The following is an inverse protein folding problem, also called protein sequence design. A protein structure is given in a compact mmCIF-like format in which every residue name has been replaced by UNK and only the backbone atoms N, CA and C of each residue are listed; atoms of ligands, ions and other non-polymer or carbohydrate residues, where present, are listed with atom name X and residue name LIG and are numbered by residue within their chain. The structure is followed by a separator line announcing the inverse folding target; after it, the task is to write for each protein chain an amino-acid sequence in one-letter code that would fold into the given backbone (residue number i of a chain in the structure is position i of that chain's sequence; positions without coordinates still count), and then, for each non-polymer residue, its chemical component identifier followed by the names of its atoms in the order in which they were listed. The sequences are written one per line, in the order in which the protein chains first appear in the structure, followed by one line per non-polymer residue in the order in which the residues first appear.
data_IF_098790115195
#
_entry.id   IF_098790115195
#
_cell.length_a   1.000
_cell.length_b   1.000
_cell.length_c   1.000
_cell.angle_alpha   90.00
_cell.angle_beta   90.00
_cell.angle_gamma   90.00
#
_symmetry.space_group_name_H-M   'P 1'
#
loop_
_entity.id
_entity.type
_entity.pdbx_description
1 polymer ?
#
# COMPACT_ATOMS: atom_id res chain seq x y z
N UNK A 1 10.48 -50.95 -67.33
CA UNK A 1 11.33 -51.76 -67.04
C UNK A 1 12.47 -51.33 -65.76
N UNK A 2 12.23 -51.79 -64.49
CA UNK A 2 13.03 -52.93 -63.82
C UNK A 2 14.72 -52.65 -63.75
N UNK A 3 15.09 -52.34 -62.38
CA UNK A 3 15.20 -52.87 -60.79
C UNK A 3 16.30 -52.98 -60.61
N UNK A 4 16.49 -52.81 -59.46
CA UNK A 4 17.45 -53.41 -57.78
C UNK A 4 17.46 -51.90 -57.25
N UNK A 5 16.89 -52.25 -56.02
CA UNK A 5 17.34 -52.54 -54.35
C UNK A 5 18.50 -52.75 -54.24
N UNK A 6 18.68 -52.52 -52.69
CA UNK A 6 19.48 -53.08 -51.91
C UNK A 6 20.30 -52.56 -51.18
N UNK A 7 20.34 -51.86 -49.65
CA UNK A 7 20.52 -52.23 -48.57
C UNK A 7 22.45 -51.68 -48.49
N UNK A 8 23.26 -51.06 -47.44
CA UNK A 8 23.31 -51.01 -45.95
C UNK A 8 24.56 -50.23 -46.46
N UNK A 9 24.14 -49.68 -44.21
CA UNK A 9 25.11 -49.14 -43.94
C UNK A 9 25.55 -47.23 -43.35
N UNK A 10 24.95 -46.61 -42.29
CA UNK A 10 24.92 -46.68 -41.14
C UNK A 10 25.96 -45.51 -40.42
N UNK A 11 25.97 -45.13 -39.65
CA UNK A 11 26.66 -44.02 -38.53
C UNK A 11 26.92 -42.42 -39.23
N UNK A 12 26.17 -41.64 -38.87
CA UNK A 12 25.47 -41.14 -37.59
C UNK A 12 26.60 -40.41 -36.46
N UNK A 13 26.33 -39.05 -36.32
CA UNK A 13 26.35 -38.17 -35.72
C UNK A 13 25.27 -36.72 -34.99
N UNK A 14 24.78 -37.07 -33.71
CA UNK A 14 24.55 -35.65 -33.31
C UNK A 14 23.67 -34.39 -33.37
N UNK A 15 22.39 -34.39 -33.36
CA UNK A 15 21.79 -33.13 -32.75
C UNK A 15 22.08 -32.47 -31.15
N UNK A 16 22.58 -31.59 -31.53
CA UNK A 16 23.00 -30.48 -29.99
C UNK A 16 22.13 -28.97 -30.18
N UNK A 17 20.93 -29.30 -30.28
CA UNK A 17 19.70 -28.24 -30.15
C UNK A 17 19.97 -27.56 -28.30
N UNK A 18 20.91 -26.69 -28.31
CA UNK A 18 20.98 -26.02 -27.07
C UNK A 18 19.59 -24.78 -26.88
N UNK A 19 18.42 -25.59 -26.05
CA UNK A 19 17.61 -24.90 -25.33
C UNK A 19 18.18 -24.65 -24.41
N UNK A 20 18.02 -23.13 -24.32
CA UNK A 20 18.76 -22.15 -23.18
C UNK A 20 16.80 -21.47 -22.81
N UNK A 21 16.60 -22.62 -21.94
CA UNK A 21 15.31 -22.39 -21.32
C UNK A 21 16.10 -21.06 -20.05
N UNK A 22 15.60 -19.71 -20.54
CA UNK A 22 15.47 -18.98 -19.41
C UNK A 22 14.60 -19.06 -18.18
N UNK A 23 14.73 -19.18 -17.13
CA UNK A 23 13.52 -19.45 -16.07
C UNK A 23 13.89 -18.19 -15.35
N UNK A 24 12.50 -17.09 -15.89
CA UNK A 24 12.07 -16.05 -15.40
C UNK A 24 11.38 -16.41 -13.48
N UNK A 25 12.59 -16.04 -12.78
CA UNK A 25 11.92 -15.52 -11.63
C UNK A 25 10.87 -14.63 -11.33
N UNK A 26 9.87 -15.09 -11.36
CA UNK A 26 8.26 -14.16 -11.07
C UNK A 26 8.71 -13.89 -9.63
N UNK A 27 8.93 -12.30 -9.68
CA UNK A 27 9.09 -11.88 -7.81
C UNK A 27 7.10 -12.20 -7.70
N UNK A 28 6.95 -12.49 -7.02
CA UNK A 28 6.14 -13.26 -6.30
C UNK A 28 5.75 -11.48 -5.02
N UNK A 29 4.49 -10.73 -5.78
CA UNK A 29 4.60 -8.82 -5.16
C UNK A 29 4.23 -9.72 -3.57
N UNK A 30 5.22 -8.64 -2.51
CA UNK A 30 4.81 -9.33 -1.45
C UNK A 30 3.37 -8.27 -1.03
N UNK A 31 2.25 -9.09 -0.38
CA UNK A 31 1.07 -8.37 0.35
C UNK A 31 1.29 -6.99 0.28
N UNK A 32 0.61 -6.03 0.32
CA UNK A 32 0.04 -4.80 0.27
C UNK A 32 -0.87 -5.45 1.78
N UNK A 33 -0.21 -4.78 2.76
CA UNK A 33 -0.61 -4.51 4.20
C UNK A 33 -2.34 -3.73 3.99
N UNK A 34 -3.24 -3.85 3.74
CA UNK A 34 -4.04 -3.63 4.12
C UNK A 34 -4.37 -3.19 5.30
N UNK A 35 -3.90 -1.46 5.72
CA UNK A 35 -4.04 -0.37 6.70
C UNK A 35 -5.65 -0.44 7.02
N UNK A 36 -5.92 -0.13 8.34
CA UNK A 36 -7.42 -0.32 9.29
C UNK A 36 -6.89 0.10 10.66
N UNK A 37 -6.78 1.11 10.71
CA UNK A 37 -5.81 1.54 12.43
C UNK A 37 -7.00 2.83 12.63
N UNK A 38 -7.27 3.40 14.11
CA UNK A 38 -7.19 4.84 14.54
C UNK A 38 -6.10 5.52 14.48
N UNK A 39 -4.88 5.05 14.14
CA UNK A 39 -3.56 6.16 14.36
C UNK A 39 -2.49 4.99 12.98
N UNK A 40 -2.14 6.15 12.08
CA UNK A 40 -1.03 5.44 11.30
C UNK A 40 -0.44 6.58 11.00
N UNK A 41 0.93 6.20 10.32
CA UNK A 41 2.14 6.63 9.98
C UNK A 41 3.13 6.74 8.59
N UNK A 42 3.20 8.15 8.29
CA UNK A 42 3.72 7.90 6.48
C UNK A 42 4.59 8.99 6.23
N UNK A 43 4.97 9.16 5.24
CA UNK A 43 6.31 9.69 4.43
C UNK A 43 5.87 10.13 3.50
N UNK A 44 5.38 11.80 3.78
CA UNK A 44 4.83 12.23 2.32
C UNK A 44 6.46 13.09 1.56
N UNK A 45 6.89 12.51 0.45
CA UNK A 45 7.53 13.39 -0.23
C UNK A 45 7.16 14.80 -0.31
N UNK A 46 8.29 15.65 -0.54
CA UNK A 46 8.39 17.05 -1.05
C UNK A 46 7.99 17.13 -2.77
N UNK A 47 7.41 17.98 -2.52
CA UNK A 47 7.13 18.76 -4.21
C UNK A 47 6.26 19.18 -4.61
N UNK A 48 5.66 19.58 -5.80
CA UNK A 48 4.68 20.35 -6.25
C UNK A 48 4.02 19.46 -6.56
N UNK A 49 2.13 19.00 -5.65
CA UNK A 49 1.42 18.12 -5.52
C UNK A 49 1.40 16.92 -5.77
N UNK A 50 2.51 16.79 -4.22
CA UNK A 50 2.18 15.42 -3.82
C UNK A 50 1.36 14.80 -2.41
N UNK A 51 0.51 13.96 -3.02
CA UNK A 51 -0.73 13.64 -2.21
C UNK A 51 -0.65 12.35 -1.76
N UNK A 52 -1.09 12.23 -0.97
CA UNK A 52 -1.70 10.53 -0.43
C UNK A 52 -3.19 10.45 0.08
N UNK A 53 -3.48 9.91 -0.80
CA UNK A 53 -5.32 9.36 -0.08
C UNK A 53 -5.48 7.88 0.36
N UNK A 54 -6.28 8.93 1.37
CA UNK A 54 -6.73 7.37 2.93
C UNK A 54 -8.11 7.46 2.83
N UNK A 55 -8.63 6.13 3.03
CA UNK A 55 -9.66 6.20 3.25
C UNK A 55 -9.89 6.75 4.74
N UNK A 56 -11.27 6.79 5.07
CA UNK A 56 -11.65 7.51 6.88
C UNK A 56 -13.27 6.86 6.94
N UNK A 57 -12.85 6.12 7.74
CA UNK A 57 -14.65 5.18 7.91
C UNK A 57 -14.84 5.36 9.59
N UNK A 58 -16.50 5.98 9.47
CA UNK A 58 -16.76 6.60 10.62
C UNK A 58 -17.08 4.92 11.59
N UNK A 59 -16.88 5.94 12.99
CA UNK A 59 -17.88 4.43 13.88
C UNK A 59 -18.61 4.50 14.62
N UNK A 60 -19.21 6.07 14.70
CA UNK A 60 -20.78 6.22 14.90
C UNK A 60 -20.89 7.72 14.07
N UNK A 61 -22.28 8.24 13.80
CA UNK A 61 -22.53 9.53 13.02
C UNK A 61 -22.59 10.60 14.80
N UNK A 62 -21.83 11.41 14.20
CA UNK A 62 -21.34 12.53 15.20
C UNK A 62 -20.32 13.64 15.14
N UNK A 63 -19.42 13.94 15.50
CA UNK A 63 -18.38 14.32 16.10
C UNK A 63 -17.48 13.47 15.70
N UNK A 64 -16.50 14.15 14.83
CA UNK A 64 -15.08 13.05 14.11
C UNK A 64 -13.88 13.97 14.04
N UNK A 65 -12.64 13.75 14.61
CA UNK A 65 -11.72 14.84 14.63
C UNK A 65 -10.92 13.98 13.82
N UNK A 66 -9.59 14.55 13.17
CA UNK A 66 -8.64 14.00 13.15
C UNK A 66 -7.64 15.30 13.57
N UNK A 67 -6.50 14.66 13.98
CA UNK A 67 -5.29 15.25 14.65
C UNK A 67 -3.77 14.67 13.61
N UNK A 68 -3.08 15.51 13.18
CA UNK A 68 -1.55 15.33 12.78
C UNK A 68 -0.89 15.95 13.07
N UNK A 69 0.03 14.82 13.81
CA UNK A 69 1.57 15.03 14.31
C UNK A 69 2.19 15.32 12.81
N UNK A 70 2.93 15.95 13.03
CA UNK A 70 4.16 16.16 11.80
C UNK A 70 5.64 16.20 12.39
N UNK A 71 6.58 15.55 12.00
CA UNK A 71 8.46 15.78 12.33
C UNK A 71 8.90 17.13 12.73
N UNK A 72 8.23 18.23 12.04
CA UNK A 72 7.96 19.63 12.11
C UNK A 72 7.27 20.69 12.67
N UNK A 73 7.42 21.62 12.96
CA UNK A 73 6.99 22.68 13.58
C UNK A 73 6.46 23.96 12.38
N UNK A 74 7.45 24.13 10.99
CA UNK A 74 7.67 24.79 10.31
C UNK A 74 6.30 24.02 9.42
N UNK A 75 4.87 24.09 9.31
CA UNK A 75 3.68 23.55 9.05
C UNK A 75 3.48 24.14 7.04
N UNK A 76 4.63 25.24 6.78
CA UNK A 76 3.99 26.07 5.36
C UNK A 76 4.33 25.25 4.29
N UNK A 77 2.78 25.00 3.61
CA UNK A 77 2.74 24.45 2.21
C UNK A 77 2.50 22.45 2.87
N UNK A 78 2.19 22.11 4.07
CA UNK A 78 1.91 20.67 4.40
C UNK A 78 0.55 20.97 5.18
N UNK A 79 -0.47 19.75 5.27
CA UNK A 79 -1.75 19.69 5.55
C UNK A 79 -2.16 18.78 5.29
N UNK A 80 -3.49 18.57 5.54
CA UNK A 80 -4.31 17.93 5.03
C UNK A 80 -6.08 18.25 4.92
N UNK A 81 -6.61 17.54 4.23
CA UNK A 81 -8.41 18.16 3.82
C UNK A 81 -8.97 16.40 4.05
N UNK A 82 -10.14 16.96 4.50
CA UNK A 82 -10.83 15.71 4.71
C UNK A 82 -12.60 16.21 3.64
N UNK A 83 -12.89 15.27 3.06
CA UNK A 83 -13.20 15.03 1.72
C UNK A 83 -14.96 14.23 1.99
N UNK A 84 -15.77 14.38 1.44
CA UNK A 84 -16.75 13.48 1.41
C UNK A 84 -16.28 13.34 -0.34
N UNK A 85 -17.78 12.17 -0.39
CA UNK A 85 -17.97 11.11 -1.45
C UNK A 85 -18.37 12.46 -2.94
N UNK A 86 -18.95 13.84 -2.64
CA UNK A 86 -19.13 14.54 -3.63
C UNK A 86 -17.77 15.79 -4.04
N UNK A 87 -17.04 15.81 -3.35
CA UNK A 87 -15.96 16.52 -2.67
C UNK A 87 -15.11 15.95 -3.54
N UNK A 88 -14.78 14.58 -3.45
CA UNK A 88 -13.87 13.66 -4.20
C UNK A 88 -14.59 13.28 -5.89
N UNK A 89 -15.59 13.25 -6.26
CA UNK A 89 -16.21 13.37 -7.32
C UNK A 89 -15.79 14.72 -8.59
N UNK A 90 -15.84 16.10 -7.74
CA UNK A 90 -15.17 17.36 -7.70
C UNK A 90 -14.07 17.45 -8.39
N UNK A 91 -13.16 16.77 -7.26
CA UNK A 91 -11.48 16.86 -7.62
C UNK A 91 -11.27 15.67 -8.47
N UNK A 92 -11.27 14.58 -9.10
CA UNK A 92 -11.55 13.41 -9.56
C UNK A 92 -11.99 14.17 -11.06
N UNK A 93 -12.64 14.73 -11.35
CA UNK A 93 -13.54 15.53 -12.39
C UNK A 93 -12.03 17.21 -13.04
N UNK A 94 -11.22 16.94 -11.77
CA UNK A 94 -10.28 18.12 -12.42
C UNK A 94 -10.42 19.46 -11.25
N UNK A 95 -11.21 19.19 -10.61
CA UNK A 95 -11.26 20.40 -9.15
C UNK A 95 -9.57 20.06 -8.54
N UNK A 96 -9.67 20.74 -7.57
CA UNK A 96 -8.77 20.77 -6.35
C UNK A 96 -8.94 20.76 -5.01
N UNK A 97 -8.79 19.58 -4.25
CA UNK A 97 -8.86 19.55 -2.66
C UNK A 97 -9.12 20.67 -2.05
N UNK A 98 -7.97 21.64 -1.89
CA UNK A 98 -8.50 22.69 -1.22
C UNK A 98 -9.45 23.11 -1.40
N UNK A 99 -10.20 23.56 -2.40
CA UNK A 99 -11.24 24.09 -3.33
C UNK A 99 -12.72 23.37 -2.65
N UNK A 100 -12.28 21.72 -2.94
CA UNK A 100 -13.53 20.87 -2.18
C UNK A 100 -13.44 19.67 -1.28
N UNK A 101 -13.31 20.56 0.03
CA UNK A 101 -13.50 19.33 1.07
C UNK A 101 -14.01 20.25 2.35
N UNK A 102 -14.83 19.40 3.31
CA UNK A 102 -16.09 19.62 4.23
C UNK A 102 -15.05 20.21 5.67
N UNK A 103 -13.53 19.88 5.76
CA UNK A 103 -12.61 20.40 6.60
C UNK A 103 -11.39 20.38 5.91
N UNK A 104 -10.62 20.86 6.87
CA UNK A 104 -9.11 21.24 6.54
C UNK A 104 -8.33 21.30 7.65
N UNK A 105 -6.94 20.92 7.91
CA UNK A 105 -5.93 20.90 8.93
C UNK A 105 -5.97 22.56 9.30
N UNK A 106 -6.21 22.66 10.92
CA UNK A 106 -6.16 24.01 10.77
C UNK A 106 -4.93 23.56 12.46
N UNK A 107 -3.61 24.71 12.27
CA UNK A 107 -2.57 24.47 13.20
C UNK A 107 -2.76 24.68 14.53
N UNK A 108 -2.96 23.93 15.43
CA UNK A 108 -3.30 23.87 16.84
C UNK A 108 -2.56 25.03 17.76
N UNK A 109 -3.48 26.03 17.90
CA UNK A 109 -2.81 27.40 19.20
C UNK A 109 -2.19 27.10 19.68
N UNK A 110 -1.28 27.61 20.15
CA UNK A 110 0.38 27.00 20.77
C UNK A 110 -0.23 26.79 22.28
N UNK A 111 -1.39 27.40 23.00
CA UNK A 111 -1.62 27.22 24.47
C UNK A 111 -2.51 25.75 24.51
N UNK A 112 -2.82 25.06 23.26
CA UNK A 112 -3.97 23.87 23.25
C UNK A 112 -2.77 22.74 22.53
N UNK A 113 -1.79 23.03 22.18
CA UNK A 113 -1.24 22.01 21.13
C UNK A 113 0.17 21.76 20.80
N UNK A 114 0.86 21.20 20.32
CA UNK A 114 1.95 21.82 19.74
C UNK A 114 2.62 22.26 18.37
N UNK A 115 3.03 22.99 18.42
CA UNK A 115 3.47 23.55 17.23
C UNK A 115 3.29 23.14 15.85
N UNK A 116 3.79 21.51 15.88
CA UNK A 116 3.89 20.64 14.85
C UNK A 116 2.63 20.07 14.84
N UNK A 117 1.38 20.50 15.30
CA UNK A 117 0.07 19.69 15.11
C UNK A 117 -1.15 20.26 14.38
N UNK A 118 -1.83 19.56 13.68
CA UNK A 118 -2.98 20.52 12.87
C UNK A 118 -4.07 19.58 13.58
N UNK A 119 -5.36 20.36 13.41
CA UNK A 119 -6.81 19.70 13.74
C UNK A 119 -7.73 19.96 12.82
N UNK A 120 -8.51 18.97 12.29
CA UNK A 120 -9.63 18.81 11.77
C UNK A 120 -10.79 18.25 12.39
N UNK A 121 -11.92 19.10 12.63
CA UNK A 121 -13.55 18.60 12.50
C UNK A 121 -14.03 18.45 11.91
N UNK A 122 -15.30 17.34 11.91
CA UNK A 122 -16.09 17.33 11.03
C UNK A 122 -17.82 17.00 12.21
N UNK A 123 -18.69 17.33 11.27
CA UNK A 123 -19.95 16.43 11.94
C UNK A 123 -20.48 15.36 10.39
N UNK A 124 -19.92 14.12 11.31
CA UNK A 124 -19.80 12.93 10.08
C UNK A 124 -21.38 12.84 10.09
N UNK A 125 -22.06 12.92 8.55
CA UNK A 125 -23.04 12.14 8.32
C UNK A 125 -23.26 11.45 7.18
N UNK A 126 -22.18 11.12 7.07
CA UNK A 126 -21.81 9.48 6.15
C UNK A 126 -21.06 8.65 6.81
N UNK A 127 -20.91 7.06 6.45
CA UNK A 127 -20.20 6.10 6.79
C UNK A 127 -18.60 6.60 6.48
N UNK A 128 -18.33 7.05 4.98
CA UNK A 128 -16.89 6.99 4.36
C UNK A 128 -16.85 8.48 4.05
N UNK A 129 -15.86 8.73 4.50
CA UNK A 129 -14.92 9.93 3.88
C UNK A 129 -13.16 9.59 3.34
N UNK A 130 -12.95 10.99 2.80
CA UNK A 130 -11.42 10.64 2.48
C UNK A 130 -10.62 11.52 2.87
N UNK A 131 -9.29 11.29 3.41
CA UNK A 131 -8.07 12.32 3.86
C UNK A 131 -7.46 12.26 2.64
N UNK A 132 -7.09 13.46 2.78
CA UNK A 132 -5.70 14.02 1.59
C UNK A 132 -5.07 14.39 2.40
N UNK A 133 -3.75 14.04 2.82
CA UNK A 133 -2.44 14.59 3.45
C UNK A 133 -1.72 14.96 1.94
N UNK A 134 -1.22 16.19 2.14
CA UNK A 134 -0.29 16.85 0.87
C UNK A 134 0.66 17.86 1.47
N UNK A 135 1.98 17.68 0.79
CA UNK A 135 3.02 18.57 0.68
C UNK A 135 3.30 19.28 -0.18
N UNK A 136 3.21 20.48 -0.42
CA UNK A 136 4.07 21.43 -1.38
C UNK A 136 5.25 22.05 -1.11
N UNK A 137 5.71 21.88 -0.15
CA UNK A 137 6.63 21.94 0.09
C UNK A 137 8.29 21.20 -0.10
N UNK A 138 9.51 21.77 -0.33
CA UNK A 138 10.78 20.98 -0.87
C UNK A 138 11.42 19.71 0.01
N UNK A 139 10.37 20.04 1.28
CA UNK A 139 10.88 18.87 2.05
C UNK A 139 10.07 17.93 2.34
N UNK A 140 10.60 16.21 2.05
CA UNK A 140 9.97 15.44 3.01
C UNK A 140 9.55 15.80 4.00
N UNK A 141 8.07 14.87 4.33
CA UNK A 141 7.60 14.91 6.18
C UNK A 141 7.00 14.13 6.81
N UNK A 142 7.65 13.27 7.94
CA UNK A 142 7.44 12.08 8.62
C UNK A 142 5.68 12.77 9.39
N UNK A 143 4.06 11.99 9.21
CA UNK A 143 3.47 12.35 9.97
C UNK A 143 3.07 11.14 10.50
N UNK A 144 2.18 11.73 11.63
CA UNK A 144 1.14 10.49 12.24
C UNK A 144 -0.02 11.00 12.13
N UNK A 145 -0.99 10.65 11.79
CA UNK A 145 -2.20 10.47 11.97
C UNK A 145 -3.19 9.77 12.64
N UNK A 146 -4.03 10.90 13.78
CA UNK A 146 -4.96 9.88 14.66
C UNK A 146 -6.39 10.23 14.06
N UNK A 147 -7.36 9.37 14.19
CA UNK A 147 -8.71 10.07 13.50
C UNK A 147 -9.36 9.41 15.26
N UNK A 148 -9.90 10.43 16.16
CA UNK A 148 -11.21 9.95 16.71
C UNK A 148 -12.53 10.10 16.18
N UNK A 149 -13.15 8.93 17.03
CA UNK A 149 -14.65 7.89 16.12
C UNK A 149 -14.43 8.08 14.69
N UNK A 150 -13.10 7.55 13.92
CA UNK A 150 -12.95 7.11 12.62
C UNK A 150 -11.81 6.20 12.72
N UNK A 151 -11.81 5.38 11.72
CA UNK A 151 -10.46 4.27 11.30
C UNK A 151 -10.21 4.83 10.41
N UNK A 152 -8.90 4.89 9.94
CA UNK A 152 -7.90 5.22 8.44
C UNK A 152 -7.99 4.15 7.70
N UNK A 153 -8.12 4.39 6.71
CA UNK A 153 -7.88 2.83 6.00
C UNK A 153 -6.95 3.57 4.65
N UNK A 154 -5.74 2.69 4.17
CA UNK A 154 -5.25 2.50 3.21
C UNK A 154 -4.76 1.50 2.61
N UNK A 155 -5.01 1.11 1.42
CA UNK A 155 -4.73 -0.22 0.39
C UNK A 155 -3.54 0.18 -0.65
N UNK A 156 -3.43 1.54 -0.39
CA UNK A 156 -1.99 1.83 -1.52
C UNK A 156 -0.28 1.49 -0.63
N UNK A 157 -0.32 1.14 0.51
CA UNK A 157 1.10 1.24 1.56
C UNK A 157 2.09 2.42 1.50
N UNK A 158 1.22 3.43 1.60
CA UNK A 158 1.67 4.68 1.96
C UNK A 158 1.88 4.70 3.48
N UNK A 159 1.24 4.42 4.32
CA UNK A 159 1.06 4.41 5.61
C UNK A 159 1.27 3.33 6.14
N UNK A 160 1.68 2.95 7.41
CA UNK A 160 1.70 2.22 8.51
C UNK A 160 0.78 2.10 9.77
N UNK A 161 0.27 0.91 10.23
CA UNK A 161 -0.18 0.96 11.66
C UNK A 161 0.73 0.76 12.83
N UNK A 162 0.92 2.06 13.81
CA UNK A 162 2.38 1.74 14.60
C UNK A 162 2.00 0.47 15.87
N UNK A 163 0.59 0.54 15.57
CA UNK A 163 0.47 -0.58 16.76
C UNK A 163 0.60 -2.04 16.08
N UNK A 164 0.46 -2.02 15.33
CA UNK A 164 0.19 -3.69 14.58
C UNK A 164 1.25 -4.61 15.25
N UNK A 165 0.86 -5.75 15.37
CA UNK A 165 1.25 -6.73 15.86
C UNK A 165 2.33 -7.55 14.83
N UNK A 166 3.38 -6.91 14.31
CA UNK A 166 4.16 -8.22 13.60
C UNK A 166 4.20 -9.70 13.98
N UNK A 167 3.43 -10.48 13.04
CA UNK A 167 3.37 -12.18 13.17
C UNK A 167 4.41 -12.13 11.92
N UNK A 168 5.35 -13.02 12.53
CA UNK A 168 6.62 -13.46 11.58
C UNK A 168 6.10 -14.60 11.15
N UNK A 169 5.36 -14.96 9.61
CA UNK A 169 5.05 -16.06 9.16
C UNK A 169 6.36 -16.86 9.01
N UNK A 170 7.61 -17.07 9.73
CA UNK A 170 8.18 -17.86 9.37
C UNK A 170 8.16 -19.32 9.32
N UNK A 171 8.45 -20.20 8.23
CA UNK A 171 8.28 -21.80 8.16
C UNK A 171 7.02 -22.11 8.46
N UNK A 172 6.27 -22.14 7.33
CA UNK A 172 5.63 -23.75 7.01
C UNK A 172 6.11 -24.13 6.28
N UNK A 173 7.60 -24.77 5.80
CA UNK A 173 8.20 -25.37 5.34
C UNK A 173 7.78 -26.51 4.92
N UNK A 174 6.80 -27.14 3.68
CA UNK A 174 6.31 -28.59 4.04
C UNK A 174 7.34 -29.67 3.94
N UNK A 175 7.01 -30.37 5.00
CA UNK A 175 7.72 -31.78 5.28
C UNK A 175 6.88 -32.93 3.86
N UNK A 176 7.58 -32.70 2.97
CA UNK A 176 7.09 -33.97 1.95
C UNK A 176 6.98 -35.05 2.65
N UNK A 177 5.85 -35.67 2.55
CA UNK A 177 6.16 -37.17 2.86
C UNK A 177 6.54 -37.66 1.72
N UNK A 178 8.12 -38.53 2.06
CA UNK A 178 8.80 -39.09 0.97
C UNK A 178 8.57 -40.43 1.11
N UNK A 179 7.08 -40.87 0.72
CA UNK A 179 6.65 -42.51 0.72
C UNK A 179 7.49 -42.86 -0.42
N UNK A 180 8.96 -43.53 -0.19
CA UNK A 180 9.43 -44.74 -0.95
C UNK A 180 9.29 -45.68 -0.75
N UNK A 181 8.14 -46.45 -2.17
CA UNK A 181 7.87 -47.99 -2.39
C UNK A 181 9.22 -48.56 -2.81
N UNK A 182 9.49 -49.89 -1.96
CA UNK A 182 9.77 -50.93 -2.70
C UNK A 182 11.50 -51.16 -2.50
N UNK A 183 11.72 -51.91 -1.68
CA UNK A 183 12.80 -52.52 -2.11
C UNK A 183 12.62 -54.71 -1.39
N UNK A 184 12.44 -55.09 -3.06
CA UNK A 184 12.15 -56.28 -2.73
C UNK A 184 13.75 -56.79 -3.75
N UNK A 185 14.39 -57.56 -2.96
CA UNK A 185 15.13 -58.67 -3.43
C UNK A 185 16.16 -59.51 -2.60
N UNK A 186 15.98 -60.83 -2.33
CA UNK A 186 17.29 -61.94 -1.54
C UNK A 186 18.09 -61.56 -1.11
N UNK A 187 18.25 -62.34 0.26
CA UNK A 187 19.37 -63.54 -0.01
C UNK A 187 18.68 -64.61 1.47
#
# INVERSE_FOLDING_TARGET
MSKARLQQLLAGLVIAALVVTSIATAAVAAPVQQVRAQTVTGTIPGGQFAEIWLGMEIIQPGQTTVTATWDRSDLGGIGFFILNAENVASVTSGGRARDNNVAAGSQVEAFRGAPNQQEASIRATSADYTLVVFNESQQDAIFTLTADNAYITDGSGNVTDPNAVVVDEEAADGEEAADDEAATDEA
#
